data_IF_755889882183
#
_entry.id   IF_755889882183
#
_cell.length_a   1.000
_cell.length_b   1.000
_cell.length_c   1.000
_cell.angle_alpha   90.00
_cell.angle_beta   90.00
_cell.angle_gamma   90.00
#
_symmetry.space_group_name_H-M   'P 1'
#
loop_
_entity.id
_entity.type
_entity.pdbx_description
1 polymer ?
#
# COMPACT_ATOMS: atom_id res chain seq x y z
N UNK A 1 15.82 7.25 0.61
CA UNK A 1 14.37 6.25 0.15
C UNK A 1 13.45 7.38 -0.24
N UNK A 2 12.68 7.15 -0.88
CA UNK A 2 11.59 7.90 -1.60
C UNK A 2 10.38 7.52 -2.12
N UNK A 3 8.89 8.32 -2.02
CA UNK A 3 8.19 8.14 -2.77
C UNK A 3 6.80 8.17 -1.38
N UNK A 4 5.86 8.08 -2.28
CA UNK A 4 4.68 8.50 -1.23
C UNK A 4 4.49 8.43 0.04
N UNK A 5 4.65 7.23 0.39
CA UNK A 5 4.70 6.57 1.81
C UNK A 5 6.27 7.22 2.55
N UNK A 6 7.15 7.93 2.02
CA UNK A 6 7.67 8.57 2.97
C UNK A 6 7.52 9.79 3.20
N UNK A 7 7.17 10.44 1.89
CA UNK A 7 6.88 11.94 2.30
C UNK A 7 5.90 11.99 3.23
N UNK A 8 4.53 10.95 2.91
CA UNK A 8 3.60 10.91 4.21
C UNK A 8 3.79 10.76 5.22
N UNK A 9 5.31 9.89 6.04
CA UNK A 9 5.54 9.41 6.98
C UNK A 9 6.48 11.60 7.94
N UNK A 10 6.90 11.39 6.91
CA UNK A 10 7.89 12.56 7.21
C UNK A 10 6.86 13.64 7.34
N UNK A 11 5.69 13.98 6.41
CA UNK A 11 4.50 15.01 6.61
C UNK A 11 3.53 14.52 8.14
N UNK A 12 3.32 13.50 8.51
CA UNK A 12 3.06 12.94 9.82
C UNK A 12 4.17 13.80 10.65
N UNK A 13 5.03 13.31 11.25
CA UNK A 13 6.39 13.37 12.00
C UNK A 13 6.83 14.92 11.75
N UNK A 14 6.68 15.95 11.12
CA UNK A 14 6.52 17.06 11.48
C UNK A 14 5.31 17.79 11.71
N UNK A 15 3.89 17.81 11.44
CA UNK A 15 2.58 17.92 12.15
C UNK A 15 2.27 17.52 13.44
N UNK A 16 3.40 16.02 14.15
CA UNK A 16 3.14 15.74 15.51
C UNK A 16 4.48 16.45 16.18
N UNK A 17 5.19 17.53 15.55
CA UNK A 17 6.64 18.01 16.10
C UNK A 17 7.75 17.38 17.08
N UNK A 18 7.74 15.77 15.62
CA UNK A 18 8.67 14.86 16.22
C UNK A 18 9.51 14.42 15.28
N UNK A 19 9.52 15.27 14.54
CA UNK A 19 10.87 15.06 13.22
C UNK A 19 12.23 14.63 13.43
N UNK A 20 12.72 15.09 14.65
CA UNK A 20 13.90 14.85 14.97
C UNK A 20 14.16 13.67 15.57
N UNK A 21 13.21 12.30 15.72
CA UNK A 21 13.17 10.90 15.90
C UNK A 21 12.25 9.96 15.23
N UNK A 22 12.00 10.76 14.03
CA UNK A 22 11.28 10.01 12.42
C UNK A 22 12.48 9.54 12.02
N UNK A 23 12.49 8.57 12.22
CA UNK A 23 13.49 7.12 11.53
C UNK A 23 12.57 6.37 10.36
N UNK A 24 13.09 6.26 9.34
CA UNK A 24 12.33 5.45 8.26
C UNK A 24 13.32 4.12 7.55
N UNK A 25 12.84 3.14 7.93
CA UNK A 25 13.69 1.52 7.82
C UNK A 25 13.00 1.28 6.34
N UNK A 26 13.45 0.53 5.52
CA UNK A 26 13.60 -0.57 4.47
C UNK A 26 13.39 -1.73 5.15
N UNK A 27 12.03 -2.54 5.30
CA UNK A 27 12.72 -4.20 5.18
C UNK A 27 12.07 -4.85 4.26
N UNK A 28 12.18 -6.31 4.40
CA UNK A 28 11.52 -6.97 3.26
C UNK A 28 10.28 -7.35 4.08
N UNK A 29 9.29 -7.59 3.08
CA UNK A 29 8.05 -7.36 3.04
C UNK A 29 7.45 -8.24 4.53
N UNK A 30 7.71 -9.45 4.29
CA UNK A 30 7.60 -10.43 5.01
C UNK A 30 8.35 -10.66 6.42
N UNK A 31 9.25 -9.32 7.10
CA UNK A 31 9.42 -9.11 8.02
C UNK A 31 9.41 -8.18 8.53
N UNK A 32 8.15 -7.40 8.00
CA UNK A 32 7.57 -6.01 8.91
C UNK A 32 6.80 -6.25 9.96
N UNK A 33 5.53 -7.59 10.02
CA UNK A 33 4.86 -8.44 11.20
C UNK A 33 5.30 -8.03 12.34
N UNK A 34 7.13 -9.29 12.14
CA UNK A 34 7.70 -9.72 13.04
C UNK A 34 8.20 -8.21 13.99
N UNK A 35 8.82 -7.77 12.92
CA UNK A 35 10.14 -6.25 13.62
C UNK A 35 8.88 -5.37 14.40
N UNK A 36 7.43 -5.33 14.01
CA UNK A 36 6.47 -4.42 14.36
C UNK A 36 6.23 -5.07 16.03
N UNK A 37 6.37 -6.21 16.06
CA UNK A 37 5.87 -7.44 17.38
C UNK A 37 7.15 -7.22 18.25
N UNK A 38 8.00 -7.10 17.98
CA UNK A 38 9.59 -6.97 18.44
C UNK A 38 9.73 -5.70 19.20
N UNK A 39 8.93 -4.68 18.35
CA UNK A 39 9.09 -3.72 18.69
C UNK A 39 10.70 -2.62 18.60
N UNK A 40 10.76 -3.36 16.99
CA UNK A 40 11.79 -2.46 15.89
C UNK A 40 11.36 -1.22 15.50
N UNK A 41 9.98 -1.28 15.25
CA UNK A 41 10.05 0.03 14.77
C UNK A 41 7.82 0.27 15.28
N UNK A 42 7.64 1.39 15.01
CA UNK A 42 6.08 1.58 16.00
C UNK A 42 5.21 1.37 14.95
N UNK A 43 5.48 1.84 13.73
CA UNK A 43 4.55 2.05 12.67
C UNK A 43 4.54 1.47 10.94
N UNK A 44 3.90 0.31 10.48
CA UNK A 44 3.84 0.28 9.52
C UNK A 44 3.30 0.92 8.36
N UNK A 45 4.10 1.57 7.63
CA UNK A 45 3.58 2.75 5.90
C UNK A 45 3.85 2.56 5.10
N UNK A 46 3.22 1.08 4.28
CA UNK A 46 3.33 0.53 3.17
C UNK A 46 2.33 0.16 2.25
N UNK A 47 1.39 0.88 2.68
CA UNK A 47 0.17 0.34 1.52
C UNK A 47 -0.68 -1.43 1.95
N UNK A 48 -0.11 -1.48 3.80
CA UNK A 48 -1.13 -2.70 4.09
C UNK A 48 -2.59 -3.31 4.06
N UNK A 49 -2.96 -3.68 3.42
CA UNK A 49 -4.91 -4.08 2.99
C UNK A 49 -5.18 -3.91 4.37
N UNK A 50 -6.19 -3.28 4.77
CA UNK A 50 -7.08 -3.85 6.29
C UNK A 50 -8.47 -4.76 5.69
N UNK A 51 -8.01 -5.59 5.43
CA UNK A 51 -8.80 -7.25 5.50
C UNK A 51 -9.18 -7.45 7.42
N UNK A 52 -9.71 -8.66 7.22
CA UNK A 52 -10.66 -8.83 8.52
C UNK A 52 -9.32 -9.88 9.57
N UNK A 53 -8.38 -10.68 8.69
CA UNK A 53 -6.98 -10.99 8.56
C UNK A 53 -6.33 -10.35 9.75
N UNK A 54 -5.90 -9.41 8.53
CA UNK A 54 -5.00 -8.30 9.21
C UNK A 54 -5.52 -7.16 10.26
N UNK A 55 -6.81 -7.02 10.51
CA UNK A 55 -7.38 -6.15 11.34
C UNK A 55 -7.21 -7.17 13.04
N UNK A 56 -7.11 -8.39 12.83
CA UNK A 56 -6.92 -9.35 14.38
C UNK A 56 -5.06 -9.09 14.52
N UNK A 57 -4.51 -8.71 13.81
CA UNK A 57 -2.77 -8.66 14.12
C UNK A 57 -2.65 -7.01 14.27
N UNK A 58 -3.14 -5.84 13.49
CA UNK A 58 -2.81 -5.00 13.75
C UNK A 58 -4.06 -3.45 14.12
N UNK A 59 -3.33 -2.72 14.65
CA UNK A 59 -4.28 -1.52 15.01
C UNK A 59 -4.30 -0.53 13.56
N UNK A 60 -5.17 -0.22 12.84
CA UNK A 60 -5.22 0.42 11.20
C UNK A 60 -5.48 2.34 11.68
N UNK A 61 -4.99 2.99 10.90
CA UNK A 61 -5.33 4.22 10.84
C UNK A 61 -6.32 4.30 9.82
N UNK A 62 -6.83 5.73 9.88
CA UNK A 62 -8.09 5.74 8.79
C UNK A 62 -6.80 5.62 7.41
N UNK A 63 -7.69 5.42 6.21
CA UNK A 63 -7.26 5.20 4.72
C UNK A 63 -7.24 6.50 4.66
N UNK A 64 -5.80 6.68 3.95
CA UNK A 64 -5.08 7.65 3.23
C UNK A 64 -5.19 7.24 1.49
N UNK A 65 -5.12 6.05 1.53
CA UNK A 65 -4.94 6.05 0.23
C UNK A 65 -6.25 4.36 -0.50
N UNK A 66 -6.57 4.80 -1.84
CA UNK A 66 -7.41 3.12 -2.35
C UNK A 66 -6.74 3.10 -3.41
N UNK A 67 -6.44 2.26 -3.59
CA UNK A 67 -6.35 1.33 -4.79
C UNK A 67 -7.80 1.14 -5.97
N UNK A 68 -7.34 2.22 -6.93
CA UNK A 68 -8.65 1.80 -7.65
C UNK A 68 -8.34 0.42 -8.66
N UNK A 69 -8.89 -0.89 -8.50
CA UNK A 69 -8.93 -1.73 -9.36
C UNK A 69 -8.55 -1.54 -11.13
N UNK A 70 -7.83 -1.27 -11.81
CA UNK A 70 -7.79 -0.79 -13.15
C UNK A 70 -7.44 -2.08 -13.81
N UNK A 71 -7.40 -2.41 -15.27
CA UNK A 71 -7.33 -2.96 -15.65
C UNK A 71 -6.44 -2.20 -17.13
N UNK A 72 -5.13 -2.81 -17.32
CA UNK A 72 -3.60 -2.20 -18.24
C UNK A 72 -3.48 -2.98 -19.01
N UNK A 73 -3.24 -2.19 -20.57
CA UNK A 73 -3.11 -2.67 -22.21
C UNK A 73 -2.18 -1.98 -22.95
N UNK A 74 -1.98 -2.51 -24.30
CA UNK A 74 -1.28 -1.77 -24.37
C UNK A 74 -2.24 -0.58 -25.31
N UNK A 75 -1.71 0.62 -25.77
CA UNK A 75 -2.52 1.81 -26.35
C UNK A 75 -3.08 1.49 -27.41
N UNK A 76 -2.42 0.84 -28.30
CA UNK A 76 -2.97 1.00 -29.88
C UNK A 76 -4.11 -0.91 -29.63
N UNK A 77 -3.81 -1.40 -28.21
CA UNK A 77 -5.46 -2.48 -28.62
C UNK A 77 -6.03 -1.69 -27.18
N UNK A 78 -6.11 -0.52 -26.94
CA UNK A 78 -7.60 -0.61 -25.63
C UNK A 78 -8.54 -1.01 -26.28
N UNK A 79 -9.17 -1.06 -25.39
CA UNK A 79 -10.35 -1.66 -25.30
C UNK A 79 -11.56 -0.41 -24.99
N UNK A 80 -12.79 0.28 -25.77
CA UNK A 80 -13.31 1.16 -25.68
C UNK A 80 -14.44 0.44 -24.24
N UNK A 81 -15.21 0.98 -23.18
CA UNK A 81 -16.03 1.23 -22.03
C UNK A 81 -17.58 0.77 -22.94
N UNK A 82 -18.13 -0.05 -22.81
CA UNK A 82 -17.81 -1.12 -20.89
C UNK A 82 -16.97 -2.55 -20.91
N UNK A 83 -16.09 -1.89 -20.32
CA UNK A 83 -14.83 -3.04 -20.07
C UNK A 83 -14.95 -4.44 -20.19
N UNK A 84 -15.94 -4.46 -19.49
CA UNK A 84 -16.65 -5.79 -19.09
C UNK A 84 -16.63 -7.00 -20.30
N UNK A 85 -17.65 -6.15 -20.86
CA UNK A 85 -17.95 -6.88 -22.09
C UNK A 85 -16.83 -7.46 -23.06
N UNK A 86 -15.85 -6.36 -23.41
CA UNK A 86 -14.92 -6.63 -24.33
C UNK A 86 -13.65 -7.23 -23.44
N UNK A 87 -13.63 -7.38 -22.20
CA UNK A 87 -12.95 -8.37 -21.77
C UNK A 87 -13.30 -10.46 -21.51
N UNK A 88 -14.78 -10.54 -22.21
CA UNK A 88 -14.99 -11.65 -22.18
C UNK A 88 -14.27 -12.24 -23.03
N UNK A 89 -13.78 -13.83 -22.92
CA UNK A 89 -13.31 -14.33 -23.59
C UNK A 89 -11.52 -14.28 -23.99
N UNK A 90 -11.29 -13.50 -22.99
CA UNK A 90 -9.88 -12.67 -23.17
C UNK A 90 -9.05 -12.96 -21.69
N UNK A 91 -7.49 -13.41 -22.20
CA UNK A 91 -6.90 -13.85 -20.83
C UNK A 91 -6.44 -12.34 -20.09
N UNK A 92 -6.50 -12.24 -19.47
CA UNK A 92 -6.75 -11.51 -17.80
C UNK A 92 -5.19 -12.18 -16.89
N UNK A 93 -4.07 -11.50 -16.51
CA UNK A 93 -3.43 -11.59 -15.83
C UNK A 93 -3.73 -11.31 -14.67
N UNK A 94 -3.57 -11.56 -13.43
CA UNK A 94 -3.70 -11.21 -12.31
C UNK A 94 -1.96 -11.67 -11.33
N UNK A 95 -1.83 -10.52 -10.32
CA UNK A 95 -1.00 -10.74 -9.49
C UNK A 95 -1.63 -11.32 -8.13
N UNK A 96 -1.08 -12.64 -8.59
CA UNK A 96 -1.35 -14.15 -7.52
C UNK A 96 -0.90 -13.81 -5.99
#
# INVERSE_FOLDING_TARGET
LSGFHIDLARAICAELDVIDKCQVQALPWNELEDALQKGEGEAIIAGIAATADSREKYAFSRSYMQFPARFIMPKAKAFAEPILDKLRSKRVGVVA
#
